data_IF_035515704042
#
_entry.id   IF_035515704042
#
_cell.length_a   1.000
_cell.length_b   1.000
_cell.length_c   1.000
_cell.angle_alpha   90.00
_cell.angle_beta   90.00
_cell.angle_gamma   90.00
#
_symmetry.space_group_name_H-M   'P 1'
#
loop_
_entity.id
_entity.type
_entity.pdbx_description
1 polymer ?
#
# COMPACT_ATOMS: atom_id res chain seq x y z
N UNK A 1 -3.28 -10.57 39.85
CA UNK A 1 -3.52 -10.32 38.44
C UNK A 1 -2.55 -9.83 37.97
N UNK A 2 -2.00 -11.35 37.09
CA UNK A 2 -0.92 -10.83 36.66
C UNK A 2 -1.26 -10.36 35.07
N UNK A 3 -1.49 -8.57 34.77
CA UNK A 3 -1.33 -8.25 32.73
C UNK A 3 -0.81 -9.00 31.97
N UNK A 4 -1.55 -9.22 31.40
CA UNK A 4 -1.38 -10.12 29.73
C UNK A 4 -0.23 -9.11 29.54
N UNK A 5 1.21 -9.52 29.51
CA UNK A 5 2.13 -9.19 28.27
C UNK A 5 1.62 -9.53 26.79
N UNK A 6 1.14 -8.43 26.42
CA UNK A 6 1.07 -8.63 24.61
C UNK A 6 2.44 -8.81 24.68
N UNK A 7 2.45 -10.11 23.62
CA UNK A 7 3.54 -10.61 22.74
C UNK A 7 3.89 -9.35 21.37
N UNK A 8 4.83 -8.77 21.17
CA UNK A 8 5.29 -8.13 20.08
C UNK A 8 4.97 -8.57 18.75
N UNK A 9 3.97 -7.74 17.99
CA UNK A 9 3.85 -8.48 16.61
C UNK A 9 5.04 -9.10 16.12
N UNK A 10 6.13 -8.83 16.41
CA UNK A 10 7.44 -9.20 15.50
C UNK A 10 8.02 -10.72 16.28
N UNK A 11 7.48 -11.21 18.00
CA UNK A 11 7.33 -12.35 17.79
C UNK A 11 6.73 -13.36 17.63
N UNK A 12 5.11 -12.76 17.04
CA UNK A 12 4.13 -13.89 16.10
C UNK A 12 4.46 -13.91 14.59
N UNK A 13 5.42 -12.55 14.22
CA UNK A 13 5.80 -13.23 12.47
C UNK A 13 6.88 -14.11 12.33
N UNK A 14 7.78 -14.09 13.33
CA UNK A 14 9.04 -15.02 13.77
C UNK A 14 8.96 -16.52 13.39
N UNK A 15 6.85 -16.72 14.06
CA UNK A 15 7.03 -18.27 13.71
C UNK A 15 6.16 -18.57 12.42
N UNK A 16 6.26 -17.60 11.45
CA UNK A 16 5.77 -18.25 10.32
C UNK A 16 6.97 -18.11 9.09
N UNK A 17 8.07 -19.01 9.85
CA UNK A 17 9.80 -19.12 9.13
C UNK A 17 9.55 -19.26 7.43
N UNK A 18 8.31 -20.25 7.00
CA UNK A 18 8.62 -21.25 5.38
C UNK A 18 7.23 -20.64 4.47
N UNK A 19 6.17 -20.75 4.91
CA UNK A 19 5.01 -20.10 4.40
C UNK A 19 4.45 -18.89 4.05
N UNK A 20 3.66 -18.88 2.88
CA UNK A 20 3.15 -17.39 2.86
C UNK A 20 2.80 -16.68 3.68
N UNK A 21 2.91 -15.38 4.75
CA UNK A 21 1.88 -14.44 5.55
C UNK A 21 0.66 -13.71 4.96
N UNK A 22 -0.48 -14.06 5.68
CA UNK A 22 -1.87 -13.19 4.98
C UNK A 22 -2.10 -12.14 6.46
N UNK A 23 -2.19 -10.64 6.62
CA UNK A 23 -2.58 -9.99 7.51
C UNK A 23 -4.24 -9.60 7.34
N UNK A 24 -4.97 -9.76 7.94
CA UNK A 24 -6.44 -9.47 7.81
C UNK A 24 -6.19 -7.76 7.84
N UNK A 25 -6.92 -7.45 6.37
CA UNK A 25 -7.03 -6.03 6.04
C UNK A 25 -7.81 -5.06 6.26
N UNK A 26 -9.03 -5.75 6.75
CA UNK A 26 -10.17 -4.93 6.87
C UNK A 26 -10.55 -5.36 8.50
N UNK A 27 -11.82 -4.62 9.32
CA UNK A 27 -12.24 -4.86 10.34
C UNK A 27 -11.83 -6.37 10.83
N UNK A 28 -12.34 -7.25 10.02
CA UNK A 28 -13.05 -8.18 10.74
C UNK A 28 -13.17 -9.00 9.02
N UNK A 29 -13.20 -10.18 8.89
CA UNK A 29 -12.92 -11.56 8.03
C UNK A 29 -13.15 -12.76 8.94
N UNK A 30 -14.37 -13.58 8.27
CA UNK A 30 -15.03 -14.59 8.56
C UNK A 30 -14.16 -15.93 7.90
N UNK A 31 -13.76 -16.94 8.90
CA UNK A 31 -13.56 -17.91 8.43
C UNK A 31 -14.31 -19.26 7.94
N UNK A 32 -14.57 -19.80 6.93
CA UNK A 32 -15.56 -20.38 6.26
C UNK A 32 -15.02 -22.13 6.34
N UNK A 33 -15.66 -22.85 6.41
CA UNK A 33 -15.52 -24.34 6.32
C UNK A 33 -15.21 -24.88 4.90
N UNK A 34 -15.80 -24.09 3.88
CA UNK A 34 -15.48 -24.56 2.46
C UNK A 34 -15.26 -22.19 1.78
N UNK A 35 -14.80 -22.82 0.97
CA UNK A 35 -14.48 -21.48 -0.07
C UNK A 35 -15.57 -21.13 -0.44
N UNK A 36 -16.82 -20.76 0.24
CA UNK A 36 -18.24 -19.96 -0.01
C UNK A 36 -18.13 -19.00 1.15
N UNK A 37 -18.84 -18.04 0.83
CA UNK A 37 -19.70 -17.65 1.65
C UNK A 37 -20.88 -18.07 2.70
N UNK A 38 -21.86 -19.02 1.57
CA UNK A 38 -23.03 -19.35 2.57
C UNK A 38 -22.58 -20.57 3.07
N UNK A 39 -21.34 -21.31 3.17
CA UNK A 39 -20.97 -22.34 3.97
C UNK A 39 -20.73 -21.96 5.12
N UNK A 40 -20.39 -22.99 6.26
CA UNK A 40 -20.38 -22.66 8.14
C UNK A 40 -19.16 -21.63 8.06
N UNK A 41 -19.84 -20.74 9.27
CA UNK A 41 -18.84 -20.21 9.87
C UNK A 41 -17.99 -21.22 10.79
N UNK A 42 -16.53 -20.65 10.62
CA UNK A 42 -15.71 -21.72 12.11
C UNK A 42 -15.46 -20.43 13.12
N UNK A 43 -15.06 -18.92 12.72
CA UNK A 43 -15.20 -17.75 13.55
C UNK A 43 -14.61 -16.70 12.71
N UNK A 44 -14.94 -15.68 13.88
CA UNK A 44 -14.18 -14.24 12.55
C UNK A 44 -12.96 -14.03 13.52
N UNK A 45 -12.20 -13.70 12.38
CA UNK A 45 -10.44 -12.77 12.65
C UNK A 45 -10.60 -11.12 12.61
N UNK A 46 -9.47 -11.14 13.54
CA UNK A 46 -10.13 -9.42 13.29
C UNK A 46 -8.81 -8.25 12.89
N UNK A 47 -9.27 -7.09 12.15
CA UNK A 47 -7.81 -6.92 11.61
C UNK A 47 -6.83 -6.71 12.26
N UNK A 48 -5.80 -6.95 11.45
CA UNK A 48 -3.95 -6.84 12.11
C UNK A 48 -3.50 -8.22 12.22
N UNK A 49 -4.95 -9.40 12.60
CA UNK A 49 -4.07 -10.86 12.62
C UNK A 49 -3.39 -11.29 11.62
N UNK A 50 -2.65 -12.16 12.06
CA UNK A 50 -1.51 -12.61 10.90
C UNK A 50 -2.01 -14.26 10.74
N UNK A 51 -2.02 -14.51 9.36
CA UNK A 51 -2.44 -15.83 9.16
C UNK A 51 -1.49 -16.83 8.08
N UNK A 52 -1.10 -18.38 8.20
CA UNK A 52 -0.08 -19.19 7.20
C UNK A 52 -1.05 -19.18 6.57
N UNK A 53 -0.88 -18.87 5.14
CA UNK A 53 -1.45 -19.11 3.68
C UNK A 53 -0.95 -20.66 2.89
N UNK A 54 -1.52 -21.02 3.60
CA UNK A 54 -1.54 -22.81 3.06
C UNK A 54 -1.67 -22.82 1.35
N UNK A 55 -2.58 -22.10 0.62
CA UNK A 55 -2.80 -21.84 -0.64
C UNK A 55 -3.97 -21.39 -1.11
N UNK A 56 -4.27 -20.93 -2.57
CA UNK A 56 -5.18 -20.08 -2.93
C UNK A 56 -5.98 -20.99 -3.78
N UNK A 57 -7.36 -21.43 -3.61
CA UNK A 57 -8.10 -21.68 -4.56
C UNK A 57 -9.44 -20.50 -4.99
N UNK A 58 -9.98 -21.20 -6.27
CA UNK A 58 -10.92 -20.51 -7.00
C UNK A 58 -12.68 -21.15 -6.66
N UNK A 59 -13.53 -20.10 -6.07
CA UNK A 59 -14.78 -20.85 -5.85
C UNK A 59 -15.95 -19.45 -5.93
N UNK A 60 -16.75 -20.24 -6.11
CA UNK A 60 -17.88 -18.59 -6.15
C UNK A 60 -17.62 -17.72 -5.01
N UNK A 61 -17.15 -16.34 -5.10
CA UNK A 61 -16.48 -15.82 -4.36
C UNK A 61 -17.48 -14.10 -3.90
N UNK A 62 -17.86 -13.87 -2.66
CA UNK A 62 -18.42 -12.55 -2.65
C UNK A 62 -18.15 -11.24 -3.52
N UNK A 63 -19.09 -10.56 -4.22
CA UNK A 63 -19.42 -9.51 -5.16
C UNK A 63 -18.63 -9.82 -6.59
N UNK A 64 -18.45 -11.28 -7.34
CA UNK A 64 -17.42 -11.79 -8.17
C UNK A 64 -16.23 -11.93 -7.79
N UNK A 65 -15.53 -11.73 -6.82
CA UNK A 65 -13.79 -12.15 -6.81
C UNK A 65 -13.93 -13.33 -6.26
N UNK A 66 -13.54 -14.73 -7.20
CA UNK A 66 -13.14 -15.79 -7.07
C UNK A 66 -12.64 -16.37 -6.27
N UNK A 67 -11.81 -16.01 -5.77
CA UNK A 67 -10.05 -16.26 -5.22
C UNK A 67 -10.55 -16.35 -3.43
N UNK A 68 -9.95 -17.33 -2.98
CA UNK A 68 -9.99 -17.93 -1.77
C UNK A 68 -8.45 -18.53 -1.22
N UNK A 69 -8.73 -17.54 -0.11
CA UNK A 69 -7.16 -18.32 0.90
C UNK A 69 -7.25 -19.46 1.97
N UNK A 70 -6.66 -20.47 1.66
CA UNK A 70 -6.60 -21.43 2.33
C UNK A 70 -5.71 -21.22 3.97
N UNK A 71 -6.22 -21.50 4.66
CA UNK A 71 -5.45 -21.34 6.07
C UNK A 71 -6.03 -22.74 6.75
N UNK A 72 -5.25 -22.80 8.15
CA UNK A 72 -5.87 -24.40 8.79
C UNK A 72 -7.10 -24.61 9.26
N UNK A 73 -7.47 -23.67 9.63
CA UNK A 73 -8.86 -23.83 10.10
C UNK A 73 -10.02 -23.25 9.39
N UNK A 74 -9.90 -23.16 7.74
CA UNK A 74 -10.77 -23.62 6.68
C UNK A 74 -10.24 -22.40 5.81
N UNK A 75 -11.11 -21.41 5.26
CA UNK A 75 -10.83 -20.61 4.07
C UNK A 75 -11.47 -18.83 4.58
N UNK A 76 -10.83 -17.92 3.71
CA UNK A 76 -10.69 -16.93 3.57
C UNK A 76 -10.99 -15.86 2.39
N UNK A 77 -12.09 -14.95 2.30
CA UNK A 77 -12.12 -14.52 1.05
C UNK A 77 -10.37 -13.65 0.70
N UNK A 78 -9.98 -13.95 -0.72
CA UNK A 78 -8.60 -13.54 -0.64
C UNK A 78 -9.12 -11.60 -0.73
N UNK A 79 -9.83 -10.51 -1.00
CA UNK A 79 -9.81 -9.57 -1.17
C UNK A 79 -9.74 -8.64 0.07
N UNK A 80 -10.00 -9.62 1.51
CA UNK A 80 -9.95 -9.13 2.58
C UNK A 80 -8.04 -9.44 3.37
N UNK A 81 -7.61 -10.30 3.05
CA UNK A 81 -6.48 -10.56 3.06
C UNK A 81 -5.24 -9.78 2.37
N UNK A 82 -4.52 -9.00 2.71
CA UNK A 82 -3.15 -8.67 2.36
C UNK A 82 -2.02 -9.86 2.47
N UNK A 83 -1.19 -10.39 1.20
CA UNK A 83 -0.10 -11.25 1.31
C UNK A 83 0.94 -10.26 1.75
N UNK A 84 1.32 -10.42 2.68
CA UNK A 84 2.71 -10.02 3.33
C UNK A 84 3.91 -10.84 3.63
N UNK A 85 4.98 -10.00 3.92
CA UNK A 85 6.41 -10.79 4.14
C UNK A 85 6.77 -10.30 5.39
N UNK A 86 7.76 -11.17 6.56
CA UNK A 86 8.37 -10.53 7.67
C UNK A 86 9.49 -10.91 6.91
N UNK A 87 10.42 -9.42 6.90
CA UNK A 87 11.89 -9.04 6.20
C UNK A 87 12.01 -7.92 6.73
N UNK A 88 12.62 -8.66 7.99
CA UNK A 88 13.67 -7.10 9.12
C UNK A 88 14.71 -6.73 8.80
N UNK A 89 14.97 -5.40 8.55
CA UNK A 89 16.37 -4.87 7.81
C UNK A 89 17.32 -4.58 9.43
N UNK A 90 18.83 -5.05 8.47
CA UNK A 90 19.94 -4.14 9.36
C UNK A 90 19.25 -2.30 9.29
N UNK A 91 19.36 -1.93 10.26
CA UNK A 91 19.08 -0.08 9.96
C UNK A 91 20.37 0.25 9.59
N UNK A 92 20.55 1.30 9.36
CA UNK A 92 21.40 2.59 9.11
C UNK A 92 21.80 3.04 10.14
N UNK A 93 22.88 3.07 10.76
CA UNK A 93 22.65 4.16 11.70
C UNK A 93 23.16 5.85 11.71
N UNK A 94 23.15 6.19 9.90
CA UNK A 94 23.43 7.32 9.58
C UNK A 94 22.71 7.19 8.01
N UNK A 95 21.94 8.46 7.68
CA UNK A 95 21.25 9.01 6.30
C UNK A 95 21.54 10.49 6.31
N UNK A 96 22.12 10.63 5.32
CA UNK A 96 22.64 11.96 4.79
C UNK A 96 21.86 12.72 3.96
N UNK A 97 20.19 12.35 3.24
CA UNK A 97 19.58 12.83 2.72
C UNK A 97 17.49 12.51 3.05
N UNK A 98 16.82 13.14 3.15
CA UNK A 98 15.40 12.47 2.99
C UNK A 98 15.14 11.45 2.29
N UNK A 99 15.11 10.31 2.38
CA UNK A 99 14.92 8.78 1.63
C UNK A 99 13.71 8.40 1.62
N UNK A 100 13.33 7.77 1.12
CA UNK A 100 11.87 6.86 1.22
C UNK A 100 11.89 5.26 1.61
N UNK A 101 10.87 4.83 2.21
CA UNK A 101 11.85 3.72 2.85
C UNK A 101 10.74 2.65 2.92
N UNK A 102 10.60 1.90 2.50
CA UNK A 102 9.21 0.76 2.65
C UNK A 102 9.36 -0.29 3.71
N UNK A 103 7.99 0.02 4.13
CA UNK A 103 7.86 -1.21 5.66
C UNK A 103 7.70 -2.39 5.22
N UNK A 104 9.03 -3.37 5.74
CA UNK A 104 9.25 -4.40 5.07
C UNK A 104 8.85 -6.02 6.08
N UNK A 105 8.13 -5.39 7.49
CA UNK A 105 7.82 -6.60 8.45
C UNK A 105 5.90 -6.34 8.04
N UNK A 106 4.94 -6.98 8.38
CA UNK A 106 3.81 -7.52 8.25
C UNK A 106 2.74 -6.03 8.71
N UNK A 107 3.83 -5.70 9.76
CA UNK A 107 3.25 -4.32 10.73
C UNK A 107 4.36 -3.93 11.45
N UNK A 108 4.19 -2.37 11.35
CA UNK A 108 4.84 -1.72 12.21
C UNK A 108 4.48 -0.57 12.90
N UNK A 109 5.25 -0.47 14.22
CA UNK A 109 4.67 0.41 15.27
C UNK A 109 5.04 1.58 15.27
N UNK A 110 4.85 2.90 14.98
CA UNK A 110 4.99 4.43 15.07
C UNK A 110 4.75 4.85 16.64
N UNK A 111 6.13 6.00 16.86
CA UNK A 111 5.80 6.12 18.42
C UNK A 111 5.94 7.49 18.32
N UNK A 112 5.47 8.65 19.13
CA UNK A 112 5.88 9.97 19.10
C UNK A 112 7.31 10.02 19.93
N UNK A 113 7.68 9.59 20.57
CA UNK A 113 9.15 9.61 21.28
C UNK A 113 9.73 8.07 21.06
N UNK A 114 11.09 8.03 21.15
CA UNK A 114 12.11 6.84 21.16
C UNK A 114 11.78 5.68 22.49
N UNK A 115 11.05 6.61 23.53
CA UNK A 115 10.49 5.58 24.41
C UNK A 115 9.60 4.95 24.54
N UNK A 116 9.54 3.50 24.28
CA UNK A 116 9.00 2.15 24.46
C UNK A 116 7.48 2.30 25.00
N UNK A 117 7.72 3.13 26.27
CA UNK A 117 6.47 3.04 27.25
C UNK A 117 5.51 4.48 26.18
N UNK A 118 5.34 5.27 25.63
CA UNK A 118 4.70 6.35 25.05
C UNK A 118 3.75 5.30 24.01
N UNK A 119 2.52 5.94 24.05
CA UNK A 119 1.50 5.39 23.33
C UNK A 119 1.95 5.36 21.72
N UNK A 120 1.42 4.27 20.98
CA UNK A 120 1.55 4.20 19.46
C UNK A 120 1.00 5.30 18.53
N UNK A 121 1.27 5.73 18.00
CA UNK A 121 0.87 6.95 16.85
C UNK A 121 -0.06 6.47 16.03
N UNK A 122 0.78 5.52 14.85
CA UNK A 122 0.07 4.52 13.83
C UNK A 122 0.38 3.19 13.87
N UNK A 123 -0.31 2.49 13.43
CA UNK A 123 0.32 1.44 12.56
C UNK A 123 0.62 1.33 11.23
N UNK A 124 1.73 0.92 10.86
CA UNK A 124 2.50 0.93 9.71
C UNK A 124 2.37 -0.23 8.82
N UNK A 125 1.67 -0.09 7.66
CA UNK A 125 1.75 -1.63 6.79
C UNK A 125 2.78 -1.97 5.92
N UNK A 126 3.36 -3.54 5.82
CA UNK A 126 4.27 -3.80 4.32
C UNK A 126 3.61 -3.07 3.73
N UNK A 127 4.79 -3.11 2.65
CA UNK A 127 4.85 -2.03 1.60
C UNK A 127 4.31 -1.07 1.78
N UNK A 128 3.85 0.00 2.30
CA UNK A 128 3.31 1.37 2.72
C UNK A 128 4.97 2.27 2.66
N UNK A 129 5.31 3.53 2.20
CA UNK A 129 6.37 4.30 2.04
C UNK A 129 6.30 5.11 2.84
N UNK A 130 7.24 5.75 3.10
CA UNK A 130 7.55 6.84 3.83
C UNK A 130 9.23 7.50 3.77
N UNK A 131 8.48 8.77 4.28
CA UNK A 131 10.28 9.65 4.52
C UNK A 131 10.54 9.43 5.52
N UNK A 132 12.14 8.84 5.77
CA UNK A 132 12.86 9.03 6.58
C UNK A 132 13.80 10.10 6.62
N UNK A 133 13.53 10.81 7.41
CA UNK A 133 14.54 12.63 7.59
C UNK A 133 15.64 12.39 7.97
N UNK A 134 15.75 10.89 9.16
CA UNK A 134 17.27 11.06 10.39
C UNK A 134 17.08 9.52 11.19
N UNK A 135 17.97 9.63 11.56
CA UNK A 135 18.35 8.48 12.73
C UNK A 135 18.34 9.14 13.95
N UNK A 136 17.94 8.27 14.97
CA UNK A 136 17.95 8.59 16.44
C UNK A 136 18.44 7.05 17.16
N UNK A 137 19.76 7.26 17.88
CA UNK A 137 20.28 6.28 18.43
C UNK A 137 19.17 6.21 20.06
N UNK A 138 18.09 5.28 20.24
CA UNK A 138 17.56 5.08 21.56
C UNK A 138 17.82 4.14 22.54
N UNK A 139 16.97 4.08 23.31
CA UNK A 139 17.87 3.21 24.33
C UNK A 139 17.73 1.40 24.33
N UNK A 140 19.04 1.47 24.65
CA UNK A 140 19.61 0.12 24.39
C UNK A 140 20.23 -0.15 22.85
N UNK A 141 20.85 1.00 22.82
CA UNK A 141 21.28 0.96 21.66
C UNK A 141 20.63 1.26 20.32
N UNK A 142 19.41 0.78 20.26
CA UNK A 142 17.97 0.78 19.09
C UNK A 142 18.28 1.33 18.07
N UNK A 143 18.45 1.71 16.90
CA UNK A 143 18.84 2.54 16.28
C UNK A 143 16.66 2.41 15.17
N UNK A 144 16.30 4.16 15.23
CA UNK A 144 14.99 4.31 15.50
C UNK A 144 15.24 5.17 13.92
N UNK A 145 14.54 4.96 13.08
CA UNK A 145 14.35 6.15 11.73
C UNK A 145 13.17 7.04 12.49
N UNK A 146 13.76 8.72 12.18
CA UNK A 146 12.97 9.49 12.13
C UNK A 146 12.06 9.69 10.84
N UNK A 147 10.79 9.31 10.85
CA UNK A 147 9.77 9.43 9.90
C UNK A 147 9.59 10.92 9.68
N UNK A 148 8.71 11.51 8.48
CA UNK A 148 8.42 12.72 8.27
C UNK A 148 6.97 12.70 7.41
N UNK A 149 5.85 12.94 8.13
CA UNK A 149 4.51 12.87 7.62
C UNK A 149 4.02 14.53 6.56
N UNK A 150 4.43 14.92 5.43
CA UNK A 150 4.69 16.10 4.91
C UNK A 150 3.51 16.60 4.67
N UNK A 151 2.37 16.22 4.87
CA UNK A 151 0.68 16.43 5.22
C UNK A 151 0.48 17.41 6.17
N UNK A 152 0.58 16.07 7.34
CA UNK A 152 0.92 16.23 8.40
C UNK A 152 1.52 17.68 9.19
N UNK A 153 2.74 17.34 8.91
CA UNK A 153 3.83 18.93 8.85
C UNK A 153 4.73 17.89 10.65
N UNK A 154 4.27 16.29 10.98
CA UNK A 154 4.53 15.94 12.03
C UNK A 154 5.78 14.73 11.59
N UNK A 155 6.57 14.77 12.66
CA UNK A 155 7.61 13.73 12.77
C UNK A 155 7.01 12.37 13.99
N UNK A 156 7.55 11.14 13.64
CA UNK A 156 7.47 10.42 14.27
C UNK A 156 8.34 9.35 14.23
N UNK A 157 8.49 8.28 15.35
CA UNK A 157 9.62 7.64 15.29
C UNK A 157 9.68 5.97 14.88
N UNK A 158 9.99 4.81 14.13
CA UNK A 158 9.74 3.80 13.79
C UNK A 158 11.00 3.15 14.10
N UNK A 159 10.78 1.25 14.62
CA UNK A 159 12.32 0.64 14.55
C UNK A 159 13.09 0.71 13.39
N UNK A 160 14.34 0.95 13.10
CA UNK A 160 15.18 0.77 11.56
C UNK A 160 14.97 -0.35 11.19
N UNK A 161 15.18 -1.12 11.97
CA UNK A 161 14.50 -2.68 11.35
C UNK A 161 13.69 -3.31 10.60
N UNK A 162 12.31 -2.09 10.83
CA UNK A 162 10.99 -2.46 10.15
C UNK A 162 10.87 -2.13 8.64
N UNK A 163 12.49 -1.18 8.09
CA UNK A 163 11.78 -0.27 7.30
C UNK A 163 13.33 -0.67 6.23
N UNK A 164 12.73 -0.75 4.79
CA UNK A 164 13.99 -1.38 4.10
C UNK A 164 13.90 0.37 3.35
N UNK A 165 15.36 1.15 3.43
CA UNK A 165 15.80 2.34 2.65
C UNK A 165 15.60 2.16 1.21
N UNK A 166 15.30 2.89 0.28
CA UNK A 166 14.84 2.86 -0.73
C UNK A 166 16.03 3.94 -1.92
N UNK A 167 17.03 2.80 -2.08
CA UNK A 167 18.29 3.05 -3.05
C UNK A 167 17.60 4.02 -4.50
N UNK A 168 18.13 4.76 -4.85
CA UNK A 168 17.59 6.09 -5.83
C UNK A 168 17.50 4.43 -7.33
N UNK A 169 17.93 3.92 -7.08
CA UNK A 169 18.09 3.16 -8.59
C UNK A 169 16.36 2.16 -8.05
N UNK A 170 16.02 1.99 -7.39
CA UNK A 170 14.49 1.29 -6.64
C UNK A 170 13.59 2.30 -7.43
N UNK A 171 13.84 3.66 -7.63
CA UNK A 171 12.76 4.34 -8.07
C UNK A 171 13.01 5.17 -9.51
N UNK A 172 13.85 4.84 -9.66
CA UNK A 172 14.26 5.76 -10.77
C UNK A 172 13.73 5.46 -12.03
N UNK A 173 13.87 6.20 -12.93
CA UNK A 173 12.84 6.30 -14.39
C UNK A 173 13.37 4.84 -14.89
N UNK A 174 12.21 3.98 -15.70
CA UNK A 174 12.55 3.30 -16.77
C UNK A 174 12.09 3.91 -17.99
N UNK A 175 12.72 2.90 -18.87
CA UNK A 175 12.19 3.31 -20.28
C UNK A 175 12.35 5.26 -20.81
N UNK A 176 13.08 5.33 -20.79
CA UNK A 176 13.36 6.87 -20.68
C UNK A 176 14.02 7.26 -21.72
N UNK A 177 13.94 6.10 -22.72
CA UNK A 177 14.75 6.21 -24.35
C UNK A 177 13.27 6.57 -25.31
N UNK A 178 12.43 6.24 -24.63
CA UNK A 178 10.84 6.13 -25.22
C UNK A 178 10.48 7.53 -24.72
N UNK A 179 10.23 8.28 -25.96
CA UNK A 179 9.17 9.63 -25.79
C UNK A 179 8.60 9.55 -25.34
N UNK A 180 8.21 10.86 -24.05
CA UNK A 180 6.36 10.48 -22.92
C UNK A 180 5.42 10.62 -23.62
N UNK A 181 5.07 11.29 -25.19
CA UNK A 181 3.62 11.09 -25.65
C UNK A 181 3.54 9.73 -26.54
N UNK A 182 4.58 9.26 -26.38
CA UNK A 182 4.14 7.89 -26.94
C UNK A 182 3.75 6.65 -25.81
N UNK A 183 3.59 7.37 -24.77
CA UNK A 183 3.59 6.02 -23.55
C UNK A 183 1.92 6.92 -23.28
N UNK A 184 1.10 5.91 -22.90
CA UNK A 184 0.29 6.25 -22.21
C UNK A 184 -0.40 4.94 -21.46
N UNK A 185 -1.75 5.50 -20.81
CA UNK A 185 -2.32 4.42 -19.74
C UNK A 185 -3.93 4.35 -19.97
N UNK A 186 -4.01 3.05 -20.35
CA UNK A 186 -5.74 3.26 -20.48
C UNK A 186 -6.33 2.44 -19.46
N UNK A 187 -7.62 2.46 -18.97
CA UNK A 187 -8.22 2.63 -17.59
C UNK A 187 -9.43 2.09 -18.07
N UNK A 188 -9.94 0.61 -18.41
CA UNK A 188 -11.38 0.35 -18.53
C UNK A 188 -12.31 -0.10 -17.07
N UNK A 189 -13.09 0.71 -16.95
CA UNK A 189 -13.42 0.83 -15.32
C UNK A 189 -14.63 -0.61 -15.44
N UNK A 190 -15.21 -0.97 -16.53
CA UNK A 190 -16.15 -1.77 -16.48
C UNK A 190 -15.29 -3.65 -16.02
N UNK A 191 -14.31 -3.35 -16.61
CA UNK A 191 -13.37 -4.46 -16.67
C UNK A 191 -12.33 -4.49 -15.48
N UNK A 192 -12.37 -2.93 -14.37
CA UNK A 192 -11.40 -2.83 -13.82
C UNK A 192 -9.89 -3.46 -14.16
N UNK A 193 -9.33 -2.99 -14.98
CA UNK A 193 -7.91 -3.24 -15.74
C UNK A 193 -7.17 -1.85 -16.47
N UNK A 194 -5.86 -1.93 -15.99
CA UNK A 194 -5.46 -0.73 -16.32
C UNK A 194 -4.24 -1.74 -17.76
N UNK A 195 -3.80 -0.38 -18.63
CA UNK A 195 -3.33 -1.27 -19.57
C UNK A 195 -2.38 0.19 -19.93
N UNK A 196 -0.73 -0.13 -19.70
CA UNK A 196 0.30 0.69 -19.96
C UNK A 196 0.50 0.19 -21.63
N UNK A 197 0.96 1.73 -22.51
CA UNK A 197 1.45 1.68 -23.87
C UNK A 197 2.25 2.13 -24.05
N UNK A 198 3.35 1.71 -25.14
CA UNK A 198 4.05 2.35 -25.85
C UNK A 198 3.83 2.44 -27.45
N UNK A 199 3.65 3.29 -28.17
CA UNK A 199 2.74 3.69 -29.27
C UNK A 199 2.05 2.56 -29.06
N UNK A 200 1.99 1.81 -30.47
CA UNK A 200 0.66 0.09 -30.31
C UNK A 200 0.77 -0.71 -29.62
N UNK A 201 1.96 -0.45 -28.78
CA UNK A 201 2.11 -1.99 -27.70
C UNK A 201 2.14 -2.19 -26.48
N UNK A 202 1.39 -2.96 -26.07
CA UNK A 202 1.15 -2.95 -24.92
C UNK A 202 2.16 -3.60 -23.72
N UNK A 203 2.75 -3.10 -23.40
CA UNK A 203 4.27 -2.92 -22.07
C UNK A 203 3.82 -3.99 -20.60
N UNK A 204 2.54 -3.38 -20.08
CA UNK A 204 2.18 -3.45 -18.86
C UNK A 204 0.21 -3.91 -18.83
N UNK A 205 -0.13 -4.72 -18.27
CA UNK A 205 -1.65 -4.64 -17.48
C UNK A 205 -1.73 -5.10 -16.30
N UNK A 206 -2.52 -4.51 -15.88
CA UNK A 206 -2.76 -4.89 -14.13
C UNK A 206 -4.59 -4.54 -14.05
N UNK A 207 -4.59 -5.47 -12.80
CA UNK A 207 -5.90 -5.45 -12.20
C UNK A 207 -6.22 -3.86 -11.30
N UNK A 208 -7.12 -3.47 -11.24
CA UNK A 208 -7.18 -2.25 -10.44
C UNK A 208 -8.33 -2.28 -9.80
N UNK A 209 -8.71 -1.17 -8.58
CA UNK A 209 -9.35 -0.88 -8.04
C UNK A 209 -9.81 0.55 -8.50
N UNK A 210 -11.02 1.05 -8.91
CA UNK A 210 -11.17 2.24 -8.90
C UNK A 210 -12.36 2.84 -8.06
N UNK A 211 -12.96 3.94 -8.24
CA UNK A 211 -14.02 4.68 -7.27
C UNK A 211 -15.05 3.55 -7.34
N UNK A 212 -15.79 3.67 -6.17
CA UNK A 212 -17.32 2.69 -5.87
C UNK A 212 -18.13 3.91 -6.56
N UNK A 213 -19.08 2.89 -7.19
CA UNK A 213 -20.29 3.38 -8.02
C UNK A 213 -21.28 3.89 -7.31
N UNK A 214 -20.92 4.53 -6.66
CA UNK A 214 -21.56 5.66 -5.49
C UNK A 214 -21.81 7.13 -5.47
N UNK A 215 -21.94 8.02 -4.94
CA UNK A 215 -21.94 9.46 -5.16
C UNK A 215 -21.11 9.87 -6.02
N UNK A 216 -21.56 11.00 -6.84
CA UNK A 216 -20.03 11.71 -7.99
C UNK A 216 -18.76 12.20 -7.31
N UNK A 217 -18.75 12.35 -6.06
CA UNK A 217 -17.40 11.96 -5.31
C UNK A 217 -16.53 10.78 -4.83
N UNK A 218 -17.58 9.83 -5.08
CA UNK A 218 -16.34 8.63 -5.14
C UNK A 218 -16.16 7.72 -6.75
N UNK A 219 -16.70 8.30 -7.79
CA UNK A 219 -16.41 7.60 -8.64
C UNK A 219 -15.13 7.94 -9.66
N UNK A 220 -14.14 7.42 -10.29
CA UNK A 220 -13.36 7.81 -10.77
C UNK A 220 -13.63 8.76 -12.17
N UNK A 221 -13.45 9.59 -12.04
CA UNK A 221 -13.72 10.54 -13.85
C UNK A 221 -13.22 9.61 -14.77
N UNK A 222 -14.23 9.69 -15.37
CA UNK A 222 -14.45 9.39 -17.40
C UNK A 222 -13.30 10.17 -17.89
N UNK A 223 -12.46 10.33 -19.01
CA UNK A 223 -12.07 11.23 -19.96
C UNK A 223 -10.18 10.80 -19.90
N UNK A 224 -10.00 11.85 -20.54
CA UNK A 224 -8.95 11.99 -20.57
C UNK A 224 -7.93 12.50 -20.14
N UNK A 225 -6.63 12.80 -19.05
CA UNK A 225 -6.37 13.24 -18.30
C UNK A 225 -4.19 13.30 -18.36
N UNK A 226 -3.87 14.21 -17.70
CA UNK A 226 -2.65 13.79 -18.03
C UNK A 226 -1.82 13.50 -16.52
N UNK A 227 -0.54 12.58 -15.84
CA UNK A 227 -0.47 12.53 -15.09
C UNK A 227 0.39 13.92 -14.38
N UNK A 228 0.26 14.77 -13.96
CA UNK A 228 0.82 16.23 -13.43
C UNK A 228 1.19 15.87 -11.96
N UNK A 229 1.69 14.97 -11.04
CA UNK A 229 2.65 14.91 -9.83
C UNK A 229 2.69 13.82 -9.48
N UNK A 230 3.99 13.39 -9.25
CA UNK A 230 4.57 12.00 -8.57
C UNK A 230 5.21 12.56 -7.77
N UNK A 231 4.70 11.50 -6.74
CA UNK A 231 5.41 11.25 -5.12
C UNK A 231 5.44 9.76 -4.79
N UNK A 232 6.58 9.22 -4.21
CA UNK A 232 7.50 8.32 -3.51
C UNK A 232 5.74 7.89 -2.40
N UNK A 233 5.65 8.78 -1.73
CA UNK A 233 4.67 8.34 -0.70
C UNK A 233 4.16 9.88 -0.07
N UNK A 234 2.32 9.60 0.50
CA UNK A 234 1.56 10.21 0.70
C UNK A 234 0.85 10.12 1.72
N UNK A 235 0.39 11.00 2.66
CA UNK A 235 -0.77 10.51 3.47
C UNK A 235 -1.98 10.26 3.10
N UNK A 236 -3.10 9.68 3.19
CA UNK A 236 -4.22 9.85 2.44
C UNK A 236 -5.29 9.88 3.94
N UNK A 237 -6.33 10.57 4.15
CA UNK A 237 -7.12 10.43 5.29
C UNK A 237 -7.47 11.73 5.99
N UNK A 238 -8.05 11.64 7.01
CA UNK A 238 -9.12 12.52 7.29
C UNK A 238 -7.58 13.46 8.42
N UNK A 239 -6.39 12.63 8.56
CA UNK A 239 -4.75 13.10 9.19
C UNK A 239 -5.02 13.49 10.71
N UNK A 240 -6.07 12.08 11.23
CA UNK A 240 -5.73 12.10 12.60
C UNK A 240 -5.17 11.31 12.67
N UNK A 241 -4.05 11.44 13.49
CA UNK A 241 -2.75 10.65 14.76
C UNK A 241 -4.02 9.75 15.56
N UNK A 242 -4.14 8.61 14.93
CA UNK A 242 -5.04 7.51 15.58
C UNK A 242 -4.54 6.11 15.55
N UNK A 243 -4.99 5.35 16.59
CA UNK A 243 -4.99 3.52 16.36
C UNK A 243 -6.18 3.28 16.28
N UNK A 244 -7.41 3.92 16.00
CA UNK A 244 -8.58 3.90 15.75
C UNK A 244 -8.77 3.03 14.08
N UNK A 245 -8.44 1.39 14.03
CA UNK A 245 -9.42 1.05 13.16
C UNK A 245 -10.68 1.25 12.15
N UNK A 246 -11.40 2.12 12.85
CA UNK A 246 -12.24 2.68 11.83
C UNK A 246 -11.91 4.16 11.42
N UNK A 247 -10.95 4.94 11.86
CA UNK A 247 -10.58 5.96 11.01
C UNK A 247 -10.04 5.67 9.81
N UNK A 248 -10.44 6.96 9.06
CA UNK A 248 -10.04 6.61 7.54
C UNK A 248 -8.93 7.11 7.63
N UNK A 249 -7.17 6.48 8.31
CA UNK A 249 -5.71 6.70 7.88
C UNK A 249 -5.40 6.19 7.24
N UNK A 250 -4.61 6.30 5.84
CA UNK A 250 -3.96 5.72 4.98
C UNK A 250 -2.29 6.40 5.02
N UNK A 251 -1.12 6.40 5.95
CA UNK A 251 -0.23 6.86 5.96
C UNK A 251 0.52 6.20 5.16
N UNK A 252 1.51 6.47 4.11
CA UNK A 252 2.45 6.31 3.08
C UNK A 252 1.84 5.47 2.46
N UNK A 253 0.60 5.85 1.91
CA UNK A 253 0.58 5.80 0.03
C UNK A 253 1.28 5.43 -0.80
N UNK A 254 1.63 4.44 -1.02
CA UNK A 254 3.17 4.33 -2.00
C UNK A 254 2.89 4.78 -3.60
N UNK A 255 3.58 5.49 -4.48
CA UNK A 255 3.96 5.58 -5.89
C UNK A 255 2.79 6.12 -6.01
N UNK A 256 2.54 7.57 -5.91
CA UNK A 256 1.30 7.71 -6.70
C UNK A 256 1.63 8.81 -7.35
N UNK A 257 0.97 9.04 -8.58
CA UNK A 257 0.95 9.87 -9.99
C UNK A 257 -0.73 10.52 -9.81
N UNK A 258 -0.71 11.52 -9.41
CA UNK A 258 -2.00 12.42 -9.57
C UNK A 258 -2.17 12.60 -11.01
N UNK A 259 -3.47 12.51 -11.93
CA UNK A 259 -3.85 12.97 -12.68
C UNK A 259 -4.94 13.68 -13.14
N UNK A 260 -5.87 13.96 -11.68
CA UNK A 260 -6.71 14.65 -11.22
C UNK A 260 -6.85 15.52 -10.22
N UNK A 261 -6.51 16.89 -10.37
CA UNK A 261 -5.95 16.90 -8.90
C UNK A 261 -7.04 18.36 -7.94
N UNK A 262 -7.93 18.94 -9.08
CA UNK A 262 -8.68 19.45 -8.00
C UNK A 262 -9.42 19.03 -6.79
N UNK A 263 -9.72 17.65 -7.38
CA UNK A 263 -10.22 16.78 -6.46
C UNK A 263 -9.16 15.10 -6.02
N UNK A 264 -7.77 15.74 -6.32
CA UNK A 264 -6.59 14.54 -5.58
C UNK A 264 -6.86 13.38 -6.43
N UNK A 265 -7.24 12.98 -7.25
CA UNK A 265 -7.67 11.52 -8.08
C UNK A 265 -6.47 11.35 -8.34
N UNK A 266 -5.57 10.25 -7.94
CA UNK A 266 -4.08 9.49 -8.14
C UNK A 266 -4.49 7.91 -8.55
N UNK A 267 -3.56 7.80 -9.89
CA UNK A 267 -3.24 6.44 -9.57
C UNK A 267 -2.17 5.84 -7.97
N UNK A 268 -2.22 4.63 -7.18
CA UNK A 268 -1.47 4.54 -6.51
C UNK A 268 -1.17 3.56 -5.86
N UNK A 269 -0.27 3.27 -5.26
CA UNK A 269 -0.19 1.21 -4.57
C UNK A 269 -1.33 1.06 -3.32
N UNK A 270 -1.91 0.17 -3.19
CA UNK A 270 -2.85 -0.24 -2.06
C UNK A 270 -1.99 -0.93 -1.15
N UNK A 271 -2.12 -0.96 -0.08
CA UNK A 271 -1.71 -2.22 1.24
C UNK A 271 -2.97 -2.39 1.73
N UNK A 272 -3.98 -1.96 2.07
CA UNK A 272 -5.04 -2.01 2.99
C UNK A 272 -6.38 -2.93 2.54
N UNK A 273 -5.93 -3.97 1.18
CA UNK A 273 -7.08 -4.51 0.82
C UNK A 273 -6.18 -5.55 -0.44
N UNK A 274 -6.89 -6.17 -1.18
CA UNK A 274 -6.12 -7.36 -2.39
C UNK A 274 -7.28 -7.68 -3.38
N UNK A 275 -8.30 -6.79 -3.39
CA UNK A 275 -9.66 -7.24 -4.23
C UNK A 275 -9.43 -6.57 -5.14
N UNK A 276 -8.39 -6.48 -6.06
CA UNK A 276 -8.22 -5.73 -7.28
C UNK A 276 -8.97 -7.02 -8.75
N UNK A 277 -9.74 -6.02 -9.29
CA UNK A 277 -10.13 -6.66 -10.48
C UNK A 277 -12.02 -6.08 -10.05
N UNK A 278 -12.05 -4.74 -8.88
CA UNK A 278 -13.19 -4.48 -8.47
C UNK A 278 -13.31 -3.04 -7.73
N UNK A 279 -14.39 -2.21 -7.71
CA UNK A 279 -14.41 -0.88 -7.31
C UNK A 279 -14.26 -0.67 -5.34
N UNK A 280 -13.12 0.18 -4.89
CA UNK A 280 -12.74 -0.14 -3.57
C UNK A 280 -12.71 1.49 -3.20
N UNK A 281 -12.24 2.25 -4.13
CA UNK A 281 -11.70 3.81 -3.85
C UNK A 281 -13.32 4.72 -3.38
N UNK A 282 -12.57 5.84 -2.83
CA UNK A 282 -13.13 7.24 -3.45
C UNK A 282 -12.82 8.01 -4.37
N UNK A 283 -12.41 7.19 -5.70
CA UNK A 283 -12.36 7.87 -6.77
C UNK A 283 -10.88 8.06 -7.10
N UNK A 284 -9.89 7.57 -7.11
CA UNK A 284 -8.70 7.25 -7.21
C UNK A 284 -8.30 5.69 -7.75
N UNK A 285 -7.40 4.63 -8.46
CA UNK A 285 -7.32 4.27 -9.00
C UNK A 285 -6.35 3.31 -8.11
N UNK A 286 -6.78 2.48 -7.23
CA UNK A 286 -5.95 1.46 -6.46
C UNK A 286 -5.01 0.43 -7.48
N UNK A 287 -4.13 0.39 -7.13
CA UNK A 287 -3.03 -0.96 -8.08
C UNK A 287 -1.81 -1.74 -6.78
N UNK A 288 -2.04 -2.56 -7.08
CA UNK A 288 -1.00 -3.23 -6.76
C UNK A 288 0.55 -2.85 -6.43
N UNK A 289 1.23 -2.01 -4.94
CA UNK A 289 2.28 -1.60 -4.83
C UNK A 289 3.06 -1.86 -5.81
N UNK A 290 3.60 -3.05 -5.99
CA UNK A 290 4.50 -3.30 -7.40
C UNK A 290 4.36 -2.61 -8.73
N UNK A 291 3.22 -2.85 -9.25
CA UNK A 291 2.02 -1.92 -10.34
C UNK A 291 2.58 -0.75 -10.16
N UNK A 292 1.86 -0.32 -9.17
CA UNK A 292 2.30 1.36 -8.38
C UNK A 292 3.55 1.60 -9.12
N UNK A 293 4.58 1.01 -8.74
CA UNK A 293 6.57 1.53 -8.58
C UNK A 293 5.97 1.42 -10.13
N UNK A 294 6.18 0.15 -10.26
CA UNK A 294 6.26 -0.06 -12.16
C UNK A 294 5.69 1.34 -12.78
N UNK A 295 4.56 1.94 -12.62
CA UNK A 295 4.32 3.14 -13.35
C UNK A 295 4.68 4.31 -13.35
N UNK A 296 4.93 4.47 -11.75
CA UNK A 296 5.77 5.86 -11.11
C UNK A 296 7.15 5.99 -11.71
N UNK A 297 7.75 4.70 -12.34
CA UNK A 297 8.75 4.86 -12.43
C UNK A 297 8.99 5.10 -14.33
N UNK A 298 8.36 4.37 -14.91
CA UNK A 298 7.62 4.16 -16.60
C UNK A 298 7.12 5.70 -17.04
N UNK A 299 5.92 6.18 -16.30
CA UNK A 299 5.78 7.17 -16.46
C UNK A 299 6.23 8.54 -16.91
N UNK A 300 5.70 9.85 -17.34
CA UNK A 300 6.13 11.34 -17.25
C UNK A 300 5.33 12.01 -16.57
N UNK A 301 5.75 12.95 -15.47
CA UNK A 301 6.73 13.35 -15.29
C UNK A 301 8.01 11.98 -14.98
N UNK A 302 9.35 12.37 -16.01
CA UNK A 302 10.51 11.54 -15.23
C UNK A 302 10.71 11.77 -13.77
N UNK A 303 10.77 10.62 -13.02
CA UNK A 303 10.83 11.02 -11.67
C UNK A 303 12.71 10.97 -11.50
N UNK A 304 13.69 11.64 -11.94
CA UNK A 304 15.06 11.79 -10.87
C UNK A 304 14.69 11.58 -9.69
N UNK A 305 14.06 12.27 -8.79
CA UNK A 305 13.32 12.88 -7.59
C UNK A 305 12.34 11.89 -7.33
N UNK A 306 12.25 12.35 -6.14
CA UNK A 306 10.81 10.96 -5.03
C UNK A 306 9.92 11.66 -4.83
N UNK A 307 9.97 12.98 -5.59
CA UNK A 307 8.52 13.88 -5.85
C UNK A 307 9.18 14.81 -7.08
N UNK A 308 7.95 14.77 -8.20
CA UNK A 308 8.09 15.98 -9.47
C UNK A 308 6.56 16.24 -10.02
N UNK A 309 7.00 17.30 -9.70
CA UNK A 309 5.68 18.10 -10.93
C UNK A 309 5.91 18.43 -12.16
N UNK A 310 5.14 17.52 -13.50
CA UNK A 310 5.05 18.17 -14.44
C UNK A 310 4.50 19.77 -14.65
N UNK A 311 4.88 20.26 -15.64
CA UNK A 311 4.14 21.53 -16.29
C UNK A 311 3.30 20.85 -17.47
N UNK A 312 2.28 21.34 -16.96
CA UNK A 312 1.01 21.56 -17.88
C UNK A 312 0.80 20.35 -18.93
N UNK A 313 0.75 19.55 -18.94
CA UNK A 313 0.43 18.75 -20.05
C UNK A 313 1.01 17.74 -20.36
N UNK A 314 2.51 17.84 -20.13
CA UNK A 314 3.58 17.10 -20.81
C UNK A 314 3.38 15.33 -20.23
N UNK A 315 3.02 15.18 -19.08
CA UNK A 315 3.12 13.94 -17.91
C UNK A 315 2.14 13.04 -18.80
N UNK A 316 2.57 11.59 -19.00
CA UNK A 316 1.92 10.76 -19.66
C UNK A 316 0.19 10.90 -19.44
N UNK A 317 -0.13 10.50 -20.58
CA UNK A 317 -1.79 10.45 -21.29
C UNK A 317 -2.49 9.18 -20.47
N UNK A 318 -3.86 9.52 -19.54
CA UNK A 318 -4.40 8.87 -18.76
C UNK A 318 -5.59 8.73 -19.89
N UNK A 319 -6.20 7.92 -20.13
CA UNK A 319 -7.44 7.71 -20.94
C UNK A 319 -8.21 6.32 -19.79
N UNK A 320 -9.51 7.13 -19.16
CA UNK A 320 -10.37 6.53 -18.45
C UNK A 320 -12.10 6.38 -19.10
N UNK A 321 -12.23 4.87 -19.29
CA UNK A 321 -13.58 4.70 -19.93
C UNK A 321 -14.45 3.83 -19.29
#
# INVERSE_FOLDING_TARGET
>A
MRKPVSAGTADVAAGFSALPIGRVAVNSVDVHTEPDAGSPLVFTLRKDTLVQILGTVESEGPEGNPRWVKVEAGYLHSGDIQPVRYHPQIPLERIDRITPAEVSVPIAQSYRTVDPVEQILYRLYYQSVHWVKGVKIGPRERIWYILYDRQLGREYFVGGDNLRLLAPEGYSPIATEIDPWKKRIEIELSAQTLTAFEDAEVVRESKVSSGLPGPAHTRTPTGTFHIQIKTACVHMGDGRLTTDPLAYELPGVPWVGYFEIENGVALHGAYWHNDFGRPRSHGCVNLYPEDALWLYRWSAPSAAEATVQGTGGLGTRVIIR
#
